data_IF_719603098790
#
_entry.id   IF_719603098790
#
_cell.length_a   1.000
_cell.length_b   1.000
_cell.length_c   1.000
_cell.angle_alpha   90.00
_cell.angle_beta   90.00
_cell.angle_gamma   90.00
#
_symmetry.space_group_name_H-M   'P 1'
#
loop_
_entity.id
_entity.type
_entity.pdbx_description
1 polymer ?
#
# COMPACT_ATOMS: atom_id res chain seq x y z
N UNK A 1 -10.84 -1.61 10.74
CA UNK A 1 -11.18 -3.34 10.13
C UNK A 1 -9.53 -3.00 10.43
N UNK A 2 -8.81 -4.08 10.98
CA UNK A 2 -7.81 -4.56 10.78
C UNK A 2 -7.72 -5.33 9.85
N UNK A 3 -6.36 -5.02 8.67
CA UNK A 3 -5.95 -5.83 7.23
C UNK A 3 -4.67 -6.40 7.93
N UNK A 4 -4.24 -7.62 7.76
CA UNK A 4 -2.99 -8.54 7.85
C UNK A 4 -2.11 -8.23 6.87
N UNK A 5 -1.12 -8.09 6.85
CA UNK A 5 -0.10 -8.09 5.59
C UNK A 5 0.04 -9.29 4.85
N UNK A 6 -0.01 -9.64 3.59
CA UNK A 6 0.41 -10.93 2.61
C UNK A 6 2.11 -11.22 3.43
N UNK A 7 2.63 -9.90 2.99
CA UNK A 7 4.43 -9.84 3.16
C UNK A 7 4.42 -8.95 4.40
N UNK A 8 5.68 -9.31 4.93
CA UNK A 8 6.09 -8.23 5.70
C UNK A 8 7.79 -8.52 5.41
N UNK A 9 8.27 -6.77 4.90
CA UNK A 9 10.19 -7.45 4.85
C UNK A 9 10.78 -6.34 5.14
N UNK A 10 12.33 -6.23 5.29
CA UNK A 10 13.12 -4.81 5.80
C UNK A 10 12.99 -4.33 3.97
N UNK A 11 13.00 -3.06 4.00
CA UNK A 11 13.51 -2.26 2.77
C UNK A 11 14.07 -1.06 3.46
N UNK A 12 15.18 -0.57 2.86
CA UNK A 12 16.06 0.39 2.58
C UNK A 12 15.97 1.28 4.21
N UNK A 13 16.50 0.52 4.90
CA UNK A 13 16.41 1.03 6.81
C UNK A 13 15.12 0.75 7.85
N UNK A 14 13.95 0.56 6.62
CA UNK A 14 12.70 0.67 7.05
C UNK A 14 11.60 -1.05 7.11
N UNK A 15 10.65 -0.58 6.80
CA UNK A 15 10.02 -2.03 6.42
C UNK A 15 9.04 -1.95 5.30
N UNK A 16 8.45 -2.94 4.41
CA UNK A 16 7.66 -3.04 3.55
C UNK A 16 6.51 -3.62 4.12
N UNK A 17 5.20 -3.06 4.09
CA UNK A 17 4.01 -4.42 4.38
C UNK A 17 3.15 -3.98 2.89
N UNK A 18 2.97 -5.24 2.15
CA UNK A 18 2.57 -5.71 1.55
C UNK A 18 0.86 -6.30 1.39
N UNK A 19 0.04 -5.75 0.74
CA UNK A 19 -1.24 -5.98 1.46
C UNK A 19 -1.64 -6.81 0.49
N UNK A 20 -2.34 -7.77 0.29
CA UNK A 20 -3.53 -8.50 -0.47
C UNK A 20 -4.60 -8.99 -0.83
N UNK A 21 -5.88 -8.11 -1.95
CA UNK A 21 -7.04 -8.12 -1.44
C UNK A 21 -7.59 -9.58 -2.66
N UNK A 22 -8.69 -10.51 -1.95
CA UNK A 22 -9.69 -11.15 -2.88
C UNK A 22 -9.97 -10.45 -4.78
N UNK A 23 -9.85 -9.07 -4.49
CA UNK A 23 -10.52 -8.25 -5.31
C UNK A 23 -9.26 -8.35 -7.04
N UNK A 24 -8.37 -8.97 -6.37
CA UNK A 24 -7.21 -8.85 -7.55
C UNK A 24 -5.94 -7.69 -7.04
N UNK A 25 -6.34 -6.75 -6.35
CA UNK A 25 -5.77 -5.35 -5.70
C UNK A 25 -4.98 -5.69 -4.69
N UNK A 26 -4.31 -4.68 -4.19
CA UNK A 26 -3.82 -4.42 -3.15
C UNK A 26 -3.12 -3.27 -2.47
N UNK A 27 -1.69 -2.91 -1.69
CA UNK A 27 -1.09 -1.81 -1.11
C UNK A 27 0.09 -2.54 -1.00
N UNK A 28 1.21 -1.91 -1.95
CA UNK A 28 2.64 -1.65 -1.20
C UNK A 28 2.94 -0.32 0.04
N UNK A 29 2.71 -0.77 0.97
CA UNK A 29 3.15 0.14 2.64
C UNK A 29 4.49 0.08 3.15
N UNK A 30 5.07 1.21 3.27
CA UNK A 30 6.34 1.60 3.50
C UNK A 30 6.42 2.66 4.00
N UNK A 31 7.35 2.22 4.96
CA UNK A 31 7.82 3.08 6.19
C UNK A 31 9.55 3.17 6.25
N UNK A 32 10.33 4.11 5.54
CA UNK A 32 11.67 3.63 5.25
C UNK A 32 12.83 5.05 4.90
N UNK A 33 13.92 5.02 5.41
CA UNK A 33 14.54 5.85 5.42
C UNK A 33 14.84 7.66 3.93
N UNK A 34 13.94 6.65 3.23
CA UNK A 34 14.04 7.18 1.27
C UNK A 34 12.41 7.88 1.56
N UNK A 35 11.39 7.28 2.31
CA UNK A 35 9.75 7.33 1.94
C UNK A 35 9.69 9.02 2.38
N UNK A 36 8.19 9.09 1.73
CA UNK A 36 7.88 10.36 2.27
C UNK A 36 7.35 10.55 3.37
N UNK A 37 7.86 11.54 4.45
CA UNK A 37 7.30 10.93 6.32
C UNK A 37 8.30 10.36 6.40
N UNK A 38 8.83 9.26 6.28
CA UNK A 38 9.39 8.06 6.97
C UNK A 38 10.34 8.27 8.22
N UNK A 39 11.37 9.56 7.57
CA UNK A 39 11.87 10.36 9.19
C UNK A 39 11.34 11.42 10.19
N UNK A 40 10.08 10.91 10.03
CA UNK A 40 8.92 11.61 11.08
C UNK A 40 7.85 10.63 11.34
N UNK A 41 8.00 9.10 11.45
CA UNK A 41 6.93 7.99 11.30
C UNK A 41 5.96 7.86 10.82
N UNK A 42 5.62 8.87 9.26
CA UNK A 42 4.79 8.59 8.74
C UNK A 42 4.56 7.63 7.87
N UNK A 43 3.59 7.12 6.91
CA UNK A 43 3.78 6.23 6.03
C UNK A 43 3.70 6.43 3.97
N UNK A 44 4.02 5.79 3.46
CA UNK A 44 3.80 6.05 2.03
C UNK A 44 2.72 4.59 1.62
N UNK A 45 2.02 5.08 0.40
CA UNK A 45 1.26 3.67 -0.02
C UNK A 45 1.58 4.05 -1.36
N UNK A 46 1.79 2.69 -1.99
CA UNK A 46 1.01 2.93 -3.22
C UNK A 46 0.36 1.47 -3.92
N UNK A 47 -0.95 1.91 -4.77
CA UNK A 47 -2.16 0.71 -5.08
C UNK A 47 -1.24 -0.27 -5.97
N UNK A 48 -1.41 -1.22 -5.68
CA UNK A 48 -0.49 -2.86 -6.69
C UNK A 48 -1.97 -3.57 -7.35
N UNK A 49 -1.49 -4.07 -8.23
CA UNK A 49 -2.30 -5.21 -8.98
C UNK A 49 -1.49 -6.92 -8.73
N UNK A 50 -2.12 -7.58 -8.53
CA UNK A 50 -1.48 -9.02 -8.42
C UNK A 50 -1.86 -9.60 -10.07
N UNK A 51 -0.81 -10.11 -10.67
CA UNK A 51 -0.63 -10.61 -11.35
C UNK A 51 -0.35 -12.56 -11.05
N UNK A 52 -1.16 -13.55 -10.52
CA UNK A 52 -0.88 -14.57 -10.26
C UNK A 52 0.04 -14.11 -8.44
N UNK A 53 1.16 -15.00 -8.32
CA UNK A 53 2.17 -14.27 -7.24
C UNK A 53 2.80 -13.17 -7.59
N UNK A 54 2.97 -12.43 -8.62
CA UNK A 54 4.04 -11.17 -9.12
C UNK A 54 2.57 -10.36 -8.49
N UNK A 55 3.18 -9.05 -8.99
CA UNK A 55 2.66 -7.61 -8.64
C UNK A 55 3.47 -6.49 -9.01
N UNK A 56 2.46 -5.75 -9.80
CA UNK A 56 2.74 -4.34 -10.51
C UNK A 56 2.34 -3.39 -9.52
N UNK A 57 2.56 -1.85 -10.11
CA UNK A 57 2.71 -0.59 -9.59
C UNK A 57 1.09 -0.01 -10.73
N UNK A 58 -0.11 -0.24 -9.74
CA UNK A 58 -1.43 0.41 -10.18
C UNK A 58 -1.45 1.62 -10.23
N UNK A 59 -1.65 2.30 -11.68
CA UNK A 59 -2.00 4.20 -11.11
C UNK A 59 -3.35 4.32 -12.11
N UNK A 60 -3.81 3.35 -12.24
CA UNK A 60 -5.10 3.30 -13.20
C UNK A 60 -6.62 3.34 -12.28
N UNK A 61 -6.23 3.39 -11.00
CA UNK A 61 -7.53 3.59 -10.21
C UNK A 61 -8.04 4.78 -9.47
N UNK A 62 -9.22 4.77 -9.25
CA UNK A 62 -10.00 6.16 -8.61
C UNK A 62 -9.48 6.15 -7.27
N UNK A 63 -8.19 6.10 -6.41
CA UNK A 63 -7.80 5.74 -5.64
C UNK A 63 -7.14 7.30 -5.71
N UNK A 64 -5.47 6.96 -6.94
CA UNK A 64 -4.76 7.55 -6.71
C UNK A 64 -3.99 6.89 -8.33
N UNK A 65 -3.18 7.93 -8.69
CA UNK A 65 -2.24 8.02 -10.20
C UNK A 65 -1.08 7.86 -9.95
N UNK A 66 -0.64 8.24 -8.43
CA UNK A 66 0.65 8.45 -7.67
C UNK A 66 1.23 7.57 -6.37
N UNK A 67 2.00 7.79 -5.84
CA UNK A 67 2.51 7.04 -4.44
C UNK A 67 1.74 8.38 -3.83
N UNK A 68 1.10 7.88 -2.57
CA UNK A 68 0.63 8.77 -1.32
C UNK A 68 1.49 8.37 -0.13
N UNK A 69 2.09 10.04 -0.37
CA UNK A 69 2.99 9.54 1.08
C UNK A 69 2.44 10.66 2.23
N UNK A 70 3.20 10.35 3.47
CA UNK A 70 3.09 11.05 4.78
C UNK A 70 1.68 10.98 5.31
N UNK A 71 1.57 9.76 4.85
CA UNK A 71 0.12 8.93 5.99
C UNK A 71 0.24 8.62 7.18
N UNK A 72 -0.25 9.17 8.28
CA UNK A 72 -0.93 8.10 9.36
C UNK A 72 -1.26 6.83 9.57
N UNK A 73 -1.45 5.95 10.27
CA UNK A 73 -1.89 5.16 10.16
C UNK A 73 -3.08 4.76 9.98
N UNK A 74 -4.33 5.31 10.23
CA UNK A 74 -5.66 5.67 10.30
C UNK A 74 -6.14 6.06 8.54
N UNK A 75 -5.37 6.99 7.88
CA UNK A 75 -5.68 7.23 6.55
C UNK A 75 -4.67 5.83 5.98
N UNK A 76 -3.65 5.63 6.10
CA UNK A 76 -3.28 4.42 5.49
C UNK A 76 -4.67 3.05 5.52
N UNK A 77 -5.19 2.61 7.24
CA UNK A 77 -6.37 1.93 6.97
C UNK A 77 -7.69 2.12 6.13
N UNK A 78 -7.95 3.59 5.84
CA UNK A 78 -8.97 4.27 5.21
C UNK A 78 -8.58 3.67 3.43
N UNK A 79 -7.10 3.86 3.62
CA UNK A 79 -6.92 3.64 1.62
C UNK A 79 -7.26 2.15 1.06
N UNK A 80 -6.29 1.49 2.57
CA UNK A 80 -6.66 0.08 2.37
C UNK A 80 -8.36 -0.48 2.09
N UNK A 81 -8.96 0.03 3.18
CA UNK A 81 -10.46 0.29 3.11
C UNK A 81 -10.75 0.07 1.84
N UNK A 82 -10.55 1.26 0.95
CA UNK A 82 -11.11 1.52 -0.27
C UNK A 82 -10.22 0.83 -1.44
N UNK A 83 -9.26 0.54 -1.46
CA UNK A 83 -8.69 -0.70 -2.45
C UNK A 83 -8.99 -2.02 -2.21
N UNK A 84 -9.68 -2.42 -1.18
CA UNK A 84 -10.27 -3.95 -0.27
C UNK A 84 -11.65 -3.63 -1.53
N UNK A 85 -11.93 -2.43 -1.76
CA UNK A 85 -13.67 -2.61 -2.34
C UNK A 85 -13.59 -1.60 -3.70
N UNK A 86 -12.65 -1.99 -4.85
CA UNK A 86 -12.27 -1.63 -5.62
C UNK A 86 -13.21 -2.64 -6.62
N UNK A 87 -13.67 -2.33 -7.67
CA UNK A 87 -14.41 -3.45 -8.91
C UNK A 87 -13.25 -3.70 -9.71
N UNK A 88 -13.37 -4.66 -9.86
CA UNK A 88 -12.45 -5.11 -11.22
C UNK A 88 -13.62 -4.36 -11.99
N UNK A 89 -12.62 -3.62 -13.31
CA UNK A 89 -13.12 -3.31 -14.46
C UNK A 89 -13.31 -4.43 -15.77
#
# INVERSE_FOLDING_TARGET
>A
MSFTPHMERPLNGGVQKLYRFENGFGASVVQHDFSYGGDVGQWELAVVRFDGDEWDLEYGTEITDDVIGRLDWNEVESLLSRINALQVA
#
